data_IF_935815814657
#
_entry.id   IF_935815814657
#
_cell.length_a   1.000
_cell.length_b   1.000
_cell.length_c   1.000
_cell.angle_alpha   90.00
_cell.angle_beta   90.00
_cell.angle_gamma   90.00
#
_symmetry.space_group_name_H-M   'P 1'
#
loop_
_entity.id
_entity.type
_entity.pdbx_description
1 polymer ?
#
# COMPACT_ATOMS: atom_id res chain seq x y z
N UNK A 1 -11.55 23.04 -8.59
CA UNK A 1 -10.31 22.74 -7.91
C UNK A 1 -10.37 20.98 -9.02
N UNK A 2 -9.11 20.03 -9.23
CA UNK A 2 -8.77 19.10 -10.13
C UNK A 2 -8.32 17.91 -9.12
N UNK A 3 -8.58 16.86 -9.42
CA UNK A 3 -7.64 15.91 -8.76
C UNK A 3 -6.34 15.69 -9.09
N UNK A 4 -5.22 15.39 -8.16
CA UNK A 4 -3.80 14.79 -8.60
C UNK A 4 -3.04 13.99 -8.02
N UNK A 5 -2.91 13.38 -8.79
CA UNK A 5 -1.73 12.25 -8.11
C UNK A 5 -1.05 12.45 -7.18
N UNK A 6 -0.78 11.76 -5.85
CA UNK A 6 0.72 11.86 -5.01
C UNK A 6 1.16 10.40 -5.38
N UNK A 7 2.54 10.63 -4.97
CA UNK A 7 3.63 10.19 -4.77
C UNK A 7 3.24 8.71 -3.80
N UNK A 8 3.72 7.19 -4.08
CA UNK A 8 3.25 6.29 -3.13
C UNK A 8 4.10 6.63 -1.40
N UNK A 9 4.93 6.82 -1.76
CA UNK A 9 5.46 7.24 -0.35
C UNK A 9 4.41 8.48 0.38
N UNK A 10 4.00 10.00 -0.57
CA UNK A 10 3.66 10.07 0.43
C UNK A 10 2.08 9.92 0.83
N UNK A 11 1.79 8.81 0.06
CA UNK A 11 0.01 8.04 0.32
C UNK A 11 0.51 7.64 1.48
N UNK A 12 1.77 6.68 1.75
CA UNK A 12 1.63 5.58 2.71
C UNK A 12 2.29 6.73 4.21
N UNK A 13 3.25 8.17 4.06
CA UNK A 13 2.72 8.89 5.06
C UNK A 13 1.87 9.44 6.33
N UNK A 14 0.89 10.11 4.41
CA UNK A 14 -0.29 10.26 5.23
C UNK A 14 -0.99 9.24 5.62
N UNK A 15 -1.09 7.76 5.49
CA UNK A 15 -2.13 7.11 5.87
C UNK A 15 -1.66 6.34 7.44
N UNK A 16 -0.04 6.40 7.39
CA UNK A 16 0.28 6.47 8.59
C UNK A 16 0.44 7.47 9.44
N UNK A 17 -0.15 8.63 8.97
CA UNK A 17 -0.21 9.44 10.20
C UNK A 17 -1.23 9.59 10.80
N UNK A 18 -2.46 9.42 9.96
CA UNK A 18 -3.86 9.50 10.00
C UNK A 18 -5.02 8.43 10.02
N UNK A 19 -4.70 7.24 9.67
CA UNK A 19 -5.68 6.80 10.02
C UNK A 19 -5.84 6.54 11.16
N UNK A 20 -7.13 6.19 11.70
CA UNK A 20 -7.73 5.44 13.32
C UNK A 20 -7.87 4.24 13.04
N UNK A 21 -7.33 3.00 13.19
CA UNK A 21 -8.15 1.20 13.30
C UNK A 21 -7.62 1.17 14.15
N UNK A 22 -8.44 -0.21 14.81
CA UNK A 22 -7.74 -0.90 15.48
C UNK A 22 -6.93 -2.37 15.37
N UNK A 23 -6.80 -1.74 13.53
CA UNK A 23 -6.10 -3.36 13.03
C UNK A 23 -4.36 -2.53 13.53
N UNK A 24 -3.75 -3.91 14.04
CA UNK A 24 -2.05 -3.52 14.02
C UNK A 24 -1.38 -3.26 12.31
N UNK A 25 -1.16 -2.02 11.85
CA UNK A 25 -0.79 -1.99 11.35
C UNK A 25 1.02 -1.77 10.85
N UNK A 26 1.69 -3.05 10.50
CA UNK A 26 2.65 -3.12 10.55
C UNK A 26 3.93 -2.41 10.05
N UNK A 27 4.96 -2.17 9.95
CA UNK A 27 6.18 -1.16 9.47
C UNK A 27 5.68 0.16 9.08
N UNK A 28 5.05 0.76 10.38
CA UNK A 28 4.82 1.88 10.52
C UNK A 28 5.99 3.02 9.75
N UNK A 29 6.21 3.96 9.11
CA UNK A 29 7.30 4.72 8.80
C UNK A 29 8.36 3.96 8.40
N UNK A 30 8.38 2.49 8.39
CA UNK A 30 9.70 1.95 7.47
C UNK A 30 9.67 1.93 5.68
N UNK A 31 9.78 3.12 5.33
CA UNK A 31 10.08 3.58 3.81
C UNK A 31 11.34 4.35 3.96
N UNK A 32 12.39 3.83 3.18
CA UNK A 32 13.65 4.81 2.86
C UNK A 32 13.60 5.55 1.32
N UNK A 33 14.01 6.44 1.16
CA UNK A 33 13.86 7.18 -0.22
C UNK A 33 15.16 6.96 -0.72
N UNK A 34 15.50 6.62 -2.14
CA UNK A 34 16.52 6.75 -3.04
C UNK A 34 16.42 7.24 -4.25
N UNK A 35 17.43 8.36 -4.38
CA UNK A 35 17.65 8.96 -5.76
C UNK A 35 18.64 8.93 -6.08
N UNK A 36 19.53 9.31 -7.36
CA UNK A 36 20.76 9.66 -7.68
C UNK A 36 21.70 10.30 -6.83
N UNK A 37 21.12 11.67 -6.21
CA UNK A 37 21.99 12.06 -5.41
C UNK A 37 22.51 11.80 -3.28
N UNK A 38 21.49 10.21 -3.18
CA UNK A 38 21.83 9.52 -1.82
C UNK A 38 22.61 9.57 -1.26
N UNK A 39 23.04 9.99 -0.51
CA UNK A 39 24.02 9.44 0.38
C UNK A 39 23.99 8.28 1.26
N UNK A 40 24.42 7.17 0.48
CA UNK A 40 24.47 5.90 1.93
C UNK A 40 24.38 5.83 3.00
N UNK A 41 25.50 6.70 3.81
CA UNK A 41 26.03 6.54 4.89
C UNK A 41 24.60 7.27 5.64
N UNK A 42 24.43 8.68 5.35
CA UNK A 42 23.56 9.10 5.98
C UNK A 42 22.23 8.41 6.06
N UNK A 43 22.08 7.74 4.83
CA UNK A 43 20.34 7.22 4.65
C UNK A 43 20.60 5.80 5.80
N UNK A 44 21.49 5.22 5.91
CA UNK A 44 21.74 3.88 7.22
C UNK A 44 21.59 4.69 8.78
N UNK A 45 22.34 6.10 8.86
CA UNK A 45 21.52 6.34 10.16
C UNK A 45 20.44 6.89 10.25
N UNK A 46 19.70 7.62 9.19
CA UNK A 46 18.42 7.62 9.01
C UNK A 46 17.37 6.28 9.60
N UNK A 47 17.53 5.06 9.18
CA UNK A 47 16.78 4.15 8.51
C UNK A 47 18.19 3.02 8.83
N UNK A 48 18.60 2.73 10.25
CA UNK A 48 18.97 1.48 10.81
C UNK A 48 18.34 0.14 10.68
N UNK A 49 17.11 0.29 10.22
CA UNK A 49 16.75 -1.05 10.43
C UNK A 49 16.53 -1.84 8.30
N UNK A 50 17.49 -0.83 7.73
CA UNK A 50 17.93 -1.33 6.72
C UNK A 50 18.88 -2.57 6.45
N UNK A 51 19.23 -2.30 7.41
CA UNK A 51 20.39 -3.66 7.86
C UNK A 51 19.60 -5.28 8.62
N UNK A 52 18.41 -5.05 9.65
CA UNK A 52 18.41 -5.65 10.24
C UNK A 52 17.17 -7.02 9.46
N UNK A 53 16.79 -6.68 8.31
CA UNK A 53 16.19 -7.54 7.43
C UNK A 53 16.37 -7.47 5.99
N UNK A 54 15.51 -8.67 5.35
CA UNK A 54 15.40 -8.43 3.60
C UNK A 54 13.96 -7.13 3.39
N UNK A 55 14.58 -6.93 2.29
CA UNK A 55 14.56 -5.58 1.45
C UNK A 55 13.04 -5.71 0.15
N UNK A 56 12.55 -4.75 -0.11
CA UNK A 56 12.17 -4.77 -1.35
C UNK A 56 12.48 -3.12 -2.01
N UNK A 57 12.71 -3.04 -3.16
CA UNK A 57 13.11 -2.08 -3.99
C UNK A 57 12.29 -1.52 -5.09
N UNK A 58 11.63 -0.47 -5.12
CA UNK A 58 10.92 -0.03 -6.85
C UNK A 58 10.86 1.50 -6.88
N UNK A 59 10.64 1.43 -7.64
CA UNK A 59 10.54 2.99 -8.53
C UNK A 59 9.08 3.55 -8.06
N UNK A 60 9.31 5.04 -7.40
CA UNK A 60 8.05 5.53 -6.73
C UNK A 60 7.85 6.74 -7.90
N UNK A 61 7.37 6.69 -9.06
CA UNK A 61 7.17 7.48 -10.25
C UNK A 61 5.84 7.48 -11.11
N UNK A 62 4.55 7.12 -9.54
CA UNK A 62 3.32 6.93 -10.69
C UNK A 62 3.36 5.81 -11.93
N UNK A 63 4.90 4.82 -11.56
CA UNK A 63 4.70 3.61 -12.91
C UNK A 63 4.00 2.61 -12.10
N UNK A 64 2.62 2.24 -12.85
CA UNK A 64 1.87 1.30 -12.88
C UNK A 64 2.43 -0.18 -13.08
N UNK A 65 1.65 -1.36 -12.49
CA UNK A 65 2.27 -2.32 -13.08
C UNK A 65 3.82 -2.80 -12.89
N UNK A 66 4.30 -2.32 -12.01
CA UNK A 66 5.92 -2.94 -11.75
C UNK A 66 6.59 -3.92 -11.52
N UNK A 67 5.40 -4.70 -10.69
CA UNK A 67 6.12 -6.02 -10.87
C UNK A 67 6.18 -6.72 -12.70
N UNK A 68 5.20 -7.00 -13.31
CA UNK A 68 5.29 -7.02 -14.43
C UNK A 68 6.08 -6.72 -15.39
N UNK A 69 7.17 -5.30 -15.09
CA UNK A 69 7.83 -4.85 -15.71
C UNK A 69 9.28 -5.12 -14.95
N UNK A 70 9.56 -6.15 -14.39
CA UNK A 70 10.63 -6.19 -13.41
C UNK A 70 11.34 -5.29 -12.43
N UNK A 71 10.74 -3.99 -12.51
CA UNK A 71 10.94 -2.89 -12.23
C UNK A 71 10.92 -3.26 -9.99
N UNK A 72 10.44 -4.39 -9.64
CA UNK A 72 10.30 -4.43 -7.91
C UNK A 72 11.73 -5.28 -8.10
N UNK A 73 12.63 -5.14 -6.84
CA UNK A 73 13.31 -6.25 -6.58
C UNK A 73 13.06 -6.79 -5.02
N UNK A 74 12.84 -8.10 -4.96
CA UNK A 74 11.78 -8.25 -3.79
C UNK A 74 13.14 -9.28 -2.75
N UNK A 75 12.92 -9.37 -1.55
CA UNK A 75 13.68 -10.56 -0.78
C UNK A 75 15.34 -9.86 -1.00
N UNK A 76 15.82 -8.78 -0.56
CA UNK A 76 17.15 -8.32 -0.85
C UNK A 76 17.77 -8.38 -0.10
N UNK A 77 19.17 -8.21 0.40
CA UNK A 77 19.91 -7.33 1.40
C UNK A 77 19.95 -5.87 0.60
N UNK A 78 20.61 -5.57 2.10
CA UNK A 78 21.11 -3.96 1.85
C UNK A 78 21.64 -3.75 -0.41
N UNK A 79 23.10 -4.73 0.17
CA UNK A 79 23.67 -5.17 -0.55
C UNK A 79 23.19 -5.29 -2.12
N UNK A 80 22.42 -6.16 -2.13
CA UNK A 80 21.73 -6.25 -3.18
C UNK A 80 20.60 -5.46 -3.23
N UNK A 81 19.86 -4.26 -3.09
CA UNK A 81 19.44 -3.68 -3.16
C UNK A 81 20.16 -2.71 -4.17
N UNK A 82 21.77 -2.32 -3.61
CA UNK A 82 22.22 -1.70 -4.27
C UNK A 82 22.98 -1.43 -5.50
N UNK A 83 22.81 -3.14 -5.91
CA UNK A 83 23.79 -3.73 -6.93
C UNK A 83 22.09 -3.91 -8.00
N UNK A 84 20.81 -4.01 -7.14
CA UNK A 84 20.06 -4.11 -8.81
C UNK A 84 19.67 -2.70 -8.38
N UNK A 85 19.96 -1.64 -7.88
CA UNK A 85 19.68 0.12 -8.21
C UNK A 85 20.92 0.34 -9.17
N UNK A 86 22.08 0.20 -9.55
CA UNK A 86 23.07 -0.04 -10.24
C UNK A 86 22.99 0.31 -11.71
N UNK A 87 22.02 -0.86 -12.29
CA UNK A 87 21.76 -0.58 -13.64
C UNK A 87 20.43 0.07 -13.95
N UNK A 88 19.71 1.01 -13.17
CA UNK A 88 18.64 1.27 -13.11
C UNK A 88 18.48 3.06 -12.74
N UNK A 89 18.73 2.90 -11.59
CA UNK A 89 18.90 4.32 -10.93
C UNK A 89 19.83 5.64 -11.96
N UNK A 90 18.72 6.67 -12.55
CA UNK A 90 19.62 7.31 -13.27
C UNK A 90 19.41 6.99 -14.52
N UNK A 91 18.90 6.03 -15.25
CA UNK A 91 18.78 5.42 -16.18
C UNK A 91 17.07 5.52 -16.80
N UNK A 92 17.40 5.12 -18.06
CA UNK A 92 15.94 5.71 -19.31
C UNK A 92 15.20 4.14 -18.95
N UNK A 93 13.62 4.67 -18.93
CA UNK A 93 12.99 3.15 -19.07
C UNK A 93 11.92 3.79 -20.33
N UNK A 94 11.40 2.50 -21.10
CA UNK A 94 9.83 2.87 -21.39
C UNK A 94 9.11 2.16 -20.93
N UNK A 95 7.56 2.88 -20.89
CA UNK A 95 6.62 2.10 -19.77
C UNK A 95 5.39 2.18 -20.46
N UNK A 96 4.76 1.72 -21.94
CA UNK A 96 3.75 1.99 -22.88
C UNK A 96 4.15 2.85 -23.41
N UNK A 97 4.03 4.12 -23.83
CA UNK A 97 4.64 5.29 -24.49
C UNK A 97 5.30 5.93 -23.83
N UNK A 98 5.53 5.85 -22.79
CA UNK A 98 6.39 7.06 -21.48
C UNK A 98 7.60 6.65 -21.86
N UNK A 99 8.52 7.62 -22.16
CA UNK A 99 10.24 7.09 -21.59
C UNK A 99 10.55 8.43 -20.75
N UNK A 100 11.11 7.92 -20.01
CA UNK A 100 11.70 8.44 -18.99
C UNK A 100 12.74 8.23 -17.79
N UNK A 101 13.73 8.63 -16.89
CA UNK A 101 14.25 8.56 -16.55
C UNK A 101 13.94 8.00 -15.08
N UNK A 102 14.46 6.67 -14.37
CA UNK A 102 14.25 6.40 -13.14
C UNK A 102 14.84 6.49 -12.31
N UNK A 103 14.82 8.12 -11.22
CA UNK A 103 15.52 8.76 -10.70
C UNK A 103 15.01 8.87 -8.97
N UNK A 104 14.13 8.28 -8.54
CA UNK A 104 13.23 8.39 -7.69
C UNK A 104 12.95 6.57 -7.16
N UNK A 105 13.06 5.98 -6.27
CA UNK A 105 13.12 4.93 -5.49
C UNK A 105 12.44 4.73 -4.31
N UNK A 106 11.65 3.90 -4.16
CA UNK A 106 10.96 3.49 -2.43
C UNK A 106 11.89 1.94 -2.05
N UNK A 107 12.21 2.08 -0.57
CA UNK A 107 12.66 0.77 -0.29
C UNK A 107 12.19 0.39 0.71
N UNK A 108 11.46 -0.65 0.96
CA UNK A 108 10.60 -1.20 2.20
C UNK A 108 11.52 -2.67 2.82
N UNK A 109 10.70 -2.92 4.01
CA UNK A 109 11.00 -4.32 4.56
C UNK A 109 10.24 -5.51 3.45
N UNK A 110 10.65 -6.15 3.23
CA UNK A 110 9.99 -7.69 3.21
C UNK A 110 9.49 -8.48 3.76
N UNK A 111 7.89 -8.49 4.01
CA UNK A 111 7.04 -9.07 4.65
C UNK A 111 7.12 -10.50 4.16
N UNK A 112 7.25 -12.09 4.29
CA UNK A 112 6.96 -13.19 3.84
C UNK A 112 5.40 -13.43 4.35
N UNK A 113 4.82 -13.48 3.25
CA UNK A 113 3.87 -13.87 3.15
C UNK A 113 3.36 -14.74 2.32
N UNK A 114 2.22 -15.24 1.91
CA UNK A 114 1.29 -16.06 1.00
C UNK A 114 0.56 -15.39 -0.13
N UNK A 115 0.09 -16.40 -0.75
CA UNK A 115 -0.85 -15.60 -2.06
C UNK A 115 -2.57 -15.08 -1.40
N UNK A 116 -2.37 -16.41 -0.60
CA UNK A 116 -3.69 -16.10 0.47
C UNK A 116 -4.09 -14.99 1.72
N UNK A 117 -2.76 -14.45 1.88
CA UNK A 117 -2.49 -13.12 2.64
C UNK A 117 -2.22 -11.54 1.37
N UNK A 118 -2.81 -12.18 -0.26
CA UNK A 118 -2.99 -10.55 -0.45
C UNK A 118 -3.90 -10.37 -0.56
N UNK A 119 -4.52 -9.46 -0.51
CA UNK A 119 -5.96 -8.77 -0.55
C UNK A 119 -5.91 -7.57 -1.79
N UNK A 120 -7.09 -6.72 -1.71
CA UNK A 120 -7.03 -5.91 -3.08
C UNK A 120 -8.14 -5.27 -2.20
N UNK A 121 -8.02 -3.71 -1.91
CA UNK A 121 -8.90 -2.87 -1.60
C UNK A 121 -8.47 -1.52 -2.40
N UNK A 122 -9.75 -1.14 -3.00
CA UNK A 122 -9.36 0.12 -3.78
C UNK A 122 -11.10 1.33 -3.32
N UNK A 123 -10.57 2.23 -3.11
CA UNK A 123 -11.63 3.26 -2.44
C UNK A 123 -11.82 4.36 -4.05
N UNK A 124 -12.48 4.73 -4.68
CA UNK A 124 -13.23 6.02 -5.78
C UNK A 124 -14.23 6.75 -5.65
N UNK A 125 -14.24 8.19 -6.14
CA UNK A 125 -15.42 8.85 -6.11
C UNK A 125 -15.82 8.97 -7.64
N UNK A 126 -17.14 8.97 -7.64
CA UNK A 126 -18.26 9.61 -8.54
C UNK A 126 -19.18 10.04 -8.24
N UNK A 127 -20.28 10.20 -8.90
CA UNK A 127 -21.10 12.36 -8.55
C UNK A 127 -22.09 11.34 -7.25
N UNK A 128 -22.62 10.15 -7.75
CA UNK A 128 -23.50 9.40 -6.40
C UNK A 128 -22.82 9.23 -5.06
N UNK A 129 -21.80 8.98 -4.59
CA UNK A 129 -20.53 8.60 -3.73
C UNK A 129 -19.49 8.37 -4.44
N UNK A 130 -19.08 6.91 -3.29
CA UNK A 130 -17.93 7.04 -3.12
C UNK A 130 -17.71 5.36 -3.41
N UNK A 131 -17.27 4.10 -4.44
CA UNK A 131 -17.12 3.03 -4.48
C UNK A 131 -16.22 2.50 -3.36
N UNK A 132 -16.28 1.39 -2.85
CA UNK A 132 -15.62 0.67 -2.18
C UNK A 132 -15.27 -0.88 -2.63
N UNK A 133 -14.23 -0.62 -3.07
CA UNK A 133 -14.08 -2.16 -3.62
C UNK A 133 -12.98 -2.94 -2.80
N UNK A 134 -13.46 -4.82 -3.14
CA UNK A 134 -12.62 -5.17 -2.26
C UNK A 134 -12.33 -6.69 -3.37
N UNK A 135 -11.47 -7.81 -3.11
CA UNK A 135 -11.19 -8.48 -4.10
C UNK A 135 -10.03 -9.20 -2.71
N UNK A 136 -10.65 -10.84 -2.47
CA UNK A 136 -10.13 -11.72 -1.49
C UNK A 136 -8.35 -12.56 -2.40
N UNK A 137 -8.10 -12.10 -3.90
CA UNK A 137 -7.21 -12.37 -4.47
C UNK A 137 -6.31 -11.30 -5.13
N UNK A 138 -5.50 -11.01 -3.82
CA UNK A 138 -4.76 -9.62 -4.42
C UNK A 138 -3.65 -9.81 -4.96
N UNK A 139 -2.41 -8.44 -5.37
CA UNK A 139 -1.21 -8.97 -6.01
C UNK A 139 -1.13 -8.72 -7.04
N UNK A 140 -0.14 -9.42 -8.25
CA UNK A 140 0.55 -8.52 -9.46
C UNK A 140 -0.28 -9.20 -9.98
N UNK A 141 -1.19 -10.64 -9.92
CA UNK A 141 -2.07 -11.25 -10.89
C UNK A 141 -3.31 -10.89 -10.84
N UNK A 142 -4.26 -10.01 -9.95
CA UNK A 142 -5.40 -9.70 -9.37
C UNK A 142 -6.31 -9.79 -10.95
N UNK A 143 -5.54 -9.26 -12.36
CA UNK A 143 -6.09 -9.61 -13.54
C UNK A 143 -7.50 -7.67 -13.39
N UNK A 144 -8.25 -8.10 -14.07
CA UNK A 144 -9.59 -7.06 -13.47
C UNK A 144 -10.69 -6.97 -12.97
N UNK A 145 -9.56 -6.26 -12.26
CA UNK A 145 -10.69 -6.17 -10.51
C UNK A 145 -12.01 -5.57 -10.81
N UNK A 146 -11.79 -4.34 -11.49
CA UNK A 146 -13.36 -4.17 -11.73
C UNK A 146 -14.14 -4.95 -12.12
N UNK A 147 -13.88 -6.17 -12.84
CA UNK A 147 -15.05 -7.21 -13.16
C UNK A 147 -15.32 -8.34 -11.94
N UNK A 148 -14.22 -8.29 -11.12
CA UNK A 148 -14.04 -9.43 -9.97
C UNK A 148 -14.38 -8.94 -8.33
N UNK A 149 -14.03 -7.75 -7.82
CA UNK A 149 -14.63 -7.17 -7.07
C UNK A 149 -15.46 -6.84 -6.13
N UNK A 150 -15.82 -7.39 -5.27
CA UNK A 150 -17.25 -6.77 -4.70
C UNK A 150 -17.26 -5.60 -4.62
N UNK A 151 -18.37 -4.91 -5.09
CA UNK A 151 -18.41 -3.21 -4.91
C UNK A 151 -19.71 -3.04 -3.89
N UNK A 152 -19.05 -1.78 -2.93
CA UNK A 152 -20.13 -1.29 -2.26
C UNK A 152 -20.03 0.13 -2.24
N UNK A 153 -21.08 1.08 -2.62
CA UNK A 153 -21.52 2.28 -2.73
C UNK A 153 -21.66 3.19 -1.58
N UNK A 154 -21.08 3.88 -1.02
CA UNK A 154 -21.48 5.10 0.29
C UNK A 154 -21.55 6.30 -0.74
N UNK A 155 -23.27 6.37 -0.03
CA UNK A 155 -24.01 7.24 -0.67
C UNK A 155 -23.88 8.70 -0.47
N UNK A 156 -23.42 9.64 -0.98
CA UNK A 156 -23.25 11.13 -0.81
C UNK A 156 -23.98 11.81 0.75
N UNK A 157 -23.27 12.00 1.81
CA UNK A 157 -23.56 11.76 3.33
C UNK A 157 -23.58 11.06 3.65
N UNK A 158 -23.66 9.89 3.41
CA UNK A 158 -23.80 8.23 3.96
C UNK A 158 -22.51 7.94 4.82
N UNK A 159 -22.47 6.82 5.80
CA UNK A 159 -21.54 6.53 6.41
C UNK A 159 -21.20 4.88 6.02
N UNK A 160 -20.20 4.94 6.08
CA UNK A 160 -19.64 3.32 5.55
C UNK A 160 -19.94 2.01 7.10
N UNK A 161 -21.11 1.60 7.23
CA UNK A 161 -20.84 0.79 8.29
C UNK A 161 -19.90 -0.88 7.92
N UNK A 162 -19.55 -0.98 9.07
CA UNK A 162 -18.73 -2.37 9.08
C UNK A 162 -19.34 -3.32 9.02
N UNK A 163 -20.91 -3.88 9.01
CA UNK A 163 -21.74 -4.70 9.10
C UNK A 163 -21.64 -4.83 7.47
N UNK A 164 -22.34 -3.72 6.61
CA UNK A 164 -22.46 -3.83 5.12
C UNK A 164 -20.89 -3.88 4.57
N UNK A 165 -20.23 -3.71 4.95
CA UNK A 165 -18.14 -4.46 4.67
C UNK A 165 -17.98 -6.04 4.85
N UNK A 166 -18.79 -6.47 6.04
CA UNK A 166 -18.59 -7.91 6.17
C UNK A 166 -19.76 -9.09 5.10
N UNK A 167 -21.00 -7.74 5.35
CA UNK A 167 -21.66 -8.70 4.25
C UNK A 167 -21.44 -8.60 2.68
N UNK A 168 -21.17 -7.76 2.26
CA UNK A 168 -21.18 -7.51 0.80
C UNK A 168 -19.75 -7.27 0.49
N UNK A 169 -18.48 -6.89 1.20
CA UNK A 169 -17.72 -6.63 0.33
C UNK A 169 -16.50 -8.16 0.78
N UNK A 170 -16.76 -8.70 2.06
CA UNK A 170 -15.98 -9.90 2.84
C UNK A 170 -16.21 -11.32 2.79
N UNK A 171 -17.43 -10.93 1.63
CA UNK A 171 -18.31 -12.43 1.30
C UNK A 171 -17.27 -13.59 1.29
N UNK A 172 -16.05 -13.31 0.28
CA UNK A 172 -15.33 -14.33 -0.03
C UNK A 172 -13.83 -14.27 0.92
N UNK A 173 -13.70 -13.87 1.66
CA UNK A 173 -12.63 -13.37 2.29
C UNK A 173 -12.60 -14.69 3.89
N UNK A 174 -11.36 -15.00 4.28
CA UNK A 174 -11.30 -15.65 5.15
C UNK A 174 -11.67 -14.82 6.40
N UNK A 175 -12.94 -16.40 6.86
CA UNK A 175 -13.69 -16.23 8.50
C UNK A 175 -12.32 -15.26 9.75
N UNK A 176 -11.55 -15.85 9.77
CA UNK A 176 -10.41 -15.46 10.83
C UNK A 176 -10.11 -13.86 10.53
N UNK A 177 -10.41 -13.52 9.14
CA UNK A 177 -9.67 -12.68 8.62
C UNK A 177 -11.21 -11.39 8.35
N UNK A 178 -11.73 -11.69 8.74
CA UNK A 178 -12.92 -10.56 8.56
C UNK A 178 -12.88 -9.64 9.66
N UNK A 179 -12.88 -9.43 10.96
CA UNK A 179 -12.72 -8.48 11.68
C UNK A 179 -11.65 -7.70 11.51
N UNK A 180 -10.48 -7.83 11.20
CA UNK A 180 -9.55 -7.26 11.01
C UNK A 180 -9.32 -6.74 9.60
N UNK A 181 -10.03 -7.28 8.71
CA UNK A 181 -9.98 -6.32 7.22
C UNK A 181 -11.57 -5.96 7.45
N UNK A 182 -12.68 -5.73 8.13
CA UNK A 182 -13.61 -5.09 8.43
C UNK A 182 -13.37 -3.26 8.93
N UNK A 183 -12.21 -3.77 10.28
CA UNK A 183 -12.17 -2.55 11.24
C UNK A 183 -10.42 -1.71 10.27
N UNK A 184 -10.29 -2.11 9.40
CA UNK A 184 -8.97 -1.55 8.41
C UNK A 184 -9.70 -0.82 7.06
N UNK A 185 -10.68 -1.70 6.77
CA UNK A 185 -11.68 -1.04 5.58
C UNK A 185 -12.35 0.36 6.22
N UNK A 186 -13.09 0.00 7.38
CA UNK A 186 -13.78 1.44 7.97
C UNK A 186 -12.88 2.24 7.83
N UNK A 187 -11.86 2.20 8.56
CA UNK A 187 -10.69 2.97 9.51
C UNK A 187 -10.07 4.04 7.59
N UNK A 188 -9.71 3.31 7.03
CA UNK A 188 -9.13 3.67 5.45
C UNK A 188 -10.25 4.63 4.58
N UNK A 189 -11.60 4.26 4.98
CA UNK A 189 -12.58 5.01 4.70
C UNK A 189 -12.78 6.29 4.80
N UNK A 190 -12.86 6.50 6.42
CA UNK A 190 -12.92 7.47 7.47
C UNK A 190 -11.19 8.33 6.68
N UNK A 191 -9.95 7.64 7.10
CA UNK A 191 -9.09 8.42 6.05
C UNK A 191 -9.29 9.12 5.20
N UNK A 192 -9.83 8.44 3.97
CA UNK A 192 -9.73 8.78 2.52
C UNK A 192 -10.98 9.97 2.43
N UNK A 193 -12.06 9.96 3.12
CA UNK A 193 -12.76 11.35 3.34
C UNK A 193 -12.55 12.41 4.00
N UNK A 194 -11.38 12.29 5.87
CA UNK A 194 -10.87 13.37 5.84
C UNK A 194 -10.01 14.01 5.24
N UNK A 195 -9.21 13.17 4.54
CA UNK A 195 -8.18 14.06 3.32
C UNK A 195 -8.69 14.36 2.02
N UNK A 196 -9.69 14.13 1.73
CA UNK A 196 -10.32 14.33 0.51
C UNK A 196 -9.46 13.50 -0.76
N UNK A 197 -8.76 12.32 -0.44
CA UNK A 197 -9.15 11.58 -1.60
C UNK A 197 -10.09 11.44 -2.47
N UNK A 198 -9.46 11.02 -3.60
CA UNK A 198 -11.19 10.96 -4.87
C UNK A 198 -10.17 9.28 -5.37
N UNK A 199 -9.04 9.13 -5.10
CA UNK A 199 -8.59 8.04 -5.61
C UNK A 199 -7.64 7.13 -4.91
N UNK A 200 -7.78 5.66 -4.02
CA UNK A 200 -7.10 5.49 -2.99
C UNK A 200 -7.23 3.96 -3.42
N UNK A 201 -6.16 3.15 -4.17
CA UNK A 201 -5.49 2.03 -4.56
C UNK A 201 -4.57 1.04 -3.30
N UNK A 202 -4.85 0.43 -2.53
CA UNK A 202 -3.73 -0.80 -1.91
C UNK A 202 -4.03 -2.14 -2.58
N UNK A 203 -2.73 -2.53 -3.23
CA UNK A 203 -2.50 -4.03 -3.74
C UNK A 203 -0.69 -4.30 -3.91
N UNK A 204 -0.61 -5.21 -3.03
CA UNK A 204 -1.64 -5.89 -2.21
C UNK A 204 -1.58 -5.41 -0.54
N UNK A 205 -2.33 -5.55 -0.03
CA UNK A 205 -3.08 -4.81 1.35
C UNK A 205 -1.89 -6.17 2.19
N UNK A 206 -1.40 -7.17 2.32
CA UNK A 206 -1.20 -8.34 2.63
C UNK A 206 0.35 -7.56 3.20
N UNK A 207 1.03 -6.41 3.20
CA UNK A 207 2.20 -6.28 3.57
C UNK A 207 2.00 -5.33 4.36
N UNK A 208 0.92 -4.93 4.96
CA UNK A 208 0.81 -3.79 5.65
C UNK A 208 -0.24 -4.06 6.85
N UNK A 209 -1.19 -4.93 7.15
CA UNK A 209 -1.09 -5.25 8.16
C UNK A 209 -1.00 -6.55 8.44
N UNK A 210 -0.86 -6.70 9.87
CA UNK A 210 -0.59 -7.97 10.38
C UNK A 210 -2.08 -8.90 10.45
N UNK A 211 -1.92 -10.03 9.88
CA UNK A 211 -3.21 -10.95 9.57
C UNK A 211 -2.75 -12.27 10.50
N UNK A 212 -1.62 -12.17 11.04
CA UNK A 212 -1.26 -13.10 12.10
C UNK A 212 -1.74 -12.80 13.65
N UNK A 213 -2.83 -13.87 14.32
CA UNK A 213 -3.06 -13.46 15.21
C UNK A 213 -1.49 -13.65 16.85
N UNK A 214 -1.97 -12.59 17.42
CA UNK A 214 -0.57 -11.65 18.63
C UNK A 214 1.16 -12.17 17.91
N UNK A 215 2.05 -11.39 18.57
CA UNK A 215 2.06 -10.64 19.58
C UNK A 215 2.04 -9.21 19.27
N UNK A 216 1.79 -8.39 20.40
CA UNK A 216 2.35 -6.89 20.46
C UNK A 216 2.94 -6.44 20.85
N UNK A 217 3.44 -5.48 19.38
CA UNK A 217 4.67 -4.51 19.47
C UNK A 217 3.73 -3.16 18.80
N UNK A 218 2.86 -2.99 18.29
CA UNK A 218 2.00 -2.54 17.78
C UNK A 218 1.67 -0.51 18.97
N UNK A 219 2.49 0.24 18.11
CA UNK A 219 2.26 1.07 18.79
C UNK A 219 0.84 1.94 18.44
N UNK A 220 -0.24 1.82 19.83
CA UNK A 220 -2.02 2.63 19.48
C UNK A 220 -1.44 3.84 18.50
N UNK A 221 -2.43 3.76 17.87
CA UNK A 221 -2.56 5.16 16.87
C UNK A 221 -2.89 6.50 17.80
N UNK A 222 -2.18 7.67 17.45
CA UNK A 222 -2.66 9.23 18.30
C UNK A 222 -3.96 9.06 19.01
N UNK A 223 -5.12 8.98 18.00
CA UNK A 223 -6.23 8.87 18.40
C UNK A 223 -6.94 8.21 19.07
N UNK A 224 -6.16 6.88 19.37
CA UNK A 224 -6.72 6.02 20.78
C UNK A 224 -5.95 5.94 21.48
N UNK A 225 -5.37 7.24 21.92
CA UNK A 225 -4.48 7.72 23.14
C UNK A 225 -5.47 8.59 23.50
#
# INVERSE_FOLDING_TARGET
>A
MSAKAISEQTGKELLYKYICTTSAIQNRFKYARVTPDTDWAHLLQDHPWLLSQSLVVKPDQLIKRRGKLGLVGVNLSLDGVKSWLKPRLGHEATVGKAKGFLKNFLIEPFVPHSQAEEFYVCIYATREGDYVLFHHEGGVDVGDVDTKAQKLLVGVDEKLNAEDIKRHLLVHAPEDKKEILASFISGLFNFYEDLYFTYLEINPLGNMLCLLGQDGDGMLPPCLQ
#
